data_IF_970612174557
#
_entry.id   IF_970612174557
#
_cell.length_a   1.000
_cell.length_b   1.000
_cell.length_c   1.000
_cell.angle_alpha   90.00
_cell.angle_beta   90.00
_cell.angle_gamma   90.00
#
_symmetry.space_group_name_H-M   'P 1'
#
loop_
_entity.id
_entity.type
_entity.pdbx_description
1 polymer ?
#
# COMPACT_ATOMS: atom_id res chain seq x y z
N UNK A 1 -15.31 -17.46 4.36
CA UNK A 1 -13.91 -17.69 2.80
C UNK A 1 -15.07 -18.27 2.07
N UNK A 2 -15.11 -17.95 1.34
CA UNK A 2 -15.05 -18.95 -0.28
C UNK A 2 -14.16 -20.48 -0.19
N UNK A 3 -15.20 -21.45 -0.29
CA UNK A 3 -14.51 -22.73 0.05
C UNK A 3 -13.40 -22.19 -1.10
N UNK A 4 -12.16 -23.04 -0.51
CA UNK A 4 -10.71 -23.63 -1.66
C UNK A 4 -11.61 -24.08 -2.50
N UNK A 5 -12.21 -24.01 -3.62
CA UNK A 5 -12.52 -24.90 -4.78
C UNK A 5 -11.24 -24.82 -5.85
N UNK A 6 -10.98 -26.20 -6.07
CA UNK A 6 -9.83 -26.14 -6.62
C UNK A 6 -9.93 -25.72 -8.12
N UNK A 7 -10.90 -25.68 -8.37
CA UNK A 7 -11.39 -24.89 -9.76
C UNK A 7 -11.38 -23.57 -10.62
N UNK A 8 -11.39 -22.71 -8.77
CA UNK A 8 -10.93 -21.31 -8.68
C UNK A 8 -9.25 -20.97 -8.74
N UNK A 9 -8.21 -22.18 -9.00
CA UNK A 9 -7.30 -21.50 -8.97
C UNK A 9 -6.49 -21.09 -10.09
N UNK A 10 -5.79 -20.00 -9.93
CA UNK A 10 -4.78 -19.40 -11.35
C UNK A 10 -3.89 -20.51 -12.27
N UNK A 11 -3.25 -21.38 -11.30
CA UNK A 11 -2.04 -22.08 -11.53
C UNK A 11 -2.40 -23.64 -12.55
N UNK A 12 -3.37 -22.84 -13.64
CA UNK A 12 -3.87 -23.90 -14.23
C UNK A 12 -4.51 -23.48 -15.97
N UNK A 13 -4.77 -24.32 -16.82
CA UNK A 13 -4.65 -23.86 -18.43
C UNK A 13 -6.21 -23.09 -18.39
N UNK A 14 -7.10 -23.50 -17.30
CA UNK A 14 -8.67 -22.82 -17.66
C UNK A 14 -8.71 -23.18 -15.83
N UNK A 15 -9.58 -21.83 -15.42
CA UNK A 15 -10.03 -21.38 -14.25
C UNK A 15 -11.45 -21.20 -14.50
N UNK A 16 -12.50 -21.03 -13.52
CA UNK A 16 -13.67 -20.40 -13.02
C UNK A 16 -13.13 -19.26 -12.41
N UNK A 17 -14.28 -17.75 -12.88
CA UNK A 17 -13.90 -17.19 -12.37
C UNK A 17 -15.43 -16.11 -12.26
N UNK A 18 -15.29 -15.37 -10.81
CA UNK A 18 -16.38 -14.52 -10.80
C UNK A 18 -16.05 -13.28 -11.80
N UNK A 19 -17.80 -12.94 -12.66
CA UNK A 19 -17.16 -12.33 -13.76
C UNK A 19 -17.23 -10.56 -13.27
N UNK A 20 -17.74 -10.35 -11.40
CA UNK A 20 -17.57 -9.27 -10.66
C UNK A 20 -16.04 -9.33 -10.79
N UNK A 21 -15.52 -10.23 -10.20
CA UNK A 21 -13.92 -9.51 -10.29
C UNK A 21 -13.43 -10.01 -11.61
N UNK A 22 -14.03 -9.64 -12.49
CA UNK A 22 -12.91 -9.88 -13.97
C UNK A 22 -13.26 -8.39 -14.78
N UNK A 23 -11.99 -8.00 -15.52
CA UNK A 23 -12.29 -6.94 -16.65
C UNK A 23 -11.25 -7.26 -17.86
N UNK A 24 -12.39 -6.85 -18.69
CA UNK A 24 -11.41 -6.63 -20.01
C UNK A 24 -10.36 -6.13 -20.12
N UNK A 25 -9.57 -6.87 -20.67
CA UNK A 25 -7.74 -6.71 -20.79
C UNK A 25 -7.96 -5.13 -21.79
N UNK A 26 -6.99 -4.43 -21.77
CA UNK A 26 -6.92 -2.90 -22.21
C UNK A 26 -6.32 -3.08 -23.52
N UNK A 27 -7.00 -2.90 -25.19
CA UNK A 27 -5.88 -3.31 -26.33
C UNK A 27 -4.31 -2.66 -26.05
N UNK A 28 -4.21 -1.93 -25.38
CA UNK A 28 -2.52 -1.59 -25.01
C UNK A 28 -1.99 -2.43 -24.27
N UNK A 29 -2.33 -3.93 -23.49
CA UNK A 29 -1.43 -4.45 -22.43
C UNK A 29 -1.73 -5.72 -23.01
N UNK A 30 -0.91 -6.45 -23.19
CA UNK A 30 -0.85 -7.62 -23.23
C UNK A 30 -1.29 -8.20 -22.61
N UNK A 31 -1.28 -9.70 -22.70
CA UNK A 31 -1.64 -10.83 -21.59
C UNK A 31 -1.01 -11.14 -20.50
N UNK A 32 0.23 -10.65 -20.77
CA UNK A 32 1.84 -11.03 -19.41
C UNK A 32 1.33 -9.74 -18.50
N UNK A 33 1.16 -8.46 -19.36
CA UNK A 33 1.32 -7.21 -18.50
C UNK A 33 -0.52 -7.51 -17.66
N UNK A 34 -1.04 -7.43 -18.21
CA UNK A 34 -2.46 -7.44 -18.01
C UNK A 34 -2.40 -8.45 -16.47
N UNK A 35 -2.01 -9.64 -16.85
CA UNK A 35 -1.76 -10.62 -15.52
C UNK A 35 -0.93 -10.32 -14.29
N UNK A 36 -0.08 -9.35 -14.00
CA UNK A 36 0.25 -8.91 -13.35
C UNK A 36 0.35 -7.71 -12.67
N UNK A 37 -1.36 -7.40 -13.11
CA UNK A 37 -1.82 -6.38 -12.23
C UNK A 37 -2.71 -6.50 -11.07
N UNK A 38 -3.63 -7.79 -11.57
CA UNK A 38 -4.93 -7.78 -10.47
C UNK A 38 -4.34 -7.97 -9.01
N UNK A 39 -3.79 -8.74 -8.36
CA UNK A 39 -3.33 -9.16 -7.25
C UNK A 39 -2.77 -7.73 -6.15
N UNK A 40 -1.79 -7.50 -7.07
CA UNK A 40 -1.05 -5.99 -6.35
C UNK A 40 -2.18 -5.01 -5.71
N UNK A 41 -3.06 -4.60 -6.86
CA UNK A 41 -3.76 -3.17 -7.02
C UNK A 41 -4.93 -3.83 -5.97
N UNK A 42 -5.66 -4.81 -6.10
CA UNK A 42 -6.56 -5.17 -5.05
C UNK A 42 -6.06 -5.20 -4.08
N UNK A 43 -4.91 -5.92 -3.18
CA UNK A 43 -4.36 -5.55 -2.03
C UNK A 43 -4.58 -4.01 -1.71
N UNK A 44 -3.76 -4.17 -2.50
CA UNK A 44 -3.89 -2.09 -2.33
C UNK A 44 -4.66 -1.44 -2.03
N UNK A 45 -5.59 -1.60 -2.73
CA UNK A 45 -7.30 -0.96 -2.33
C UNK A 45 -8.07 -1.30 -1.39
N UNK A 46 -7.82 -2.86 -0.92
CA UNK A 46 -8.57 -2.75 0.35
C UNK A 46 -7.95 -2.65 1.13
N UNK A 47 -6.42 -2.44 1.43
CA UNK A 47 -6.03 -1.69 2.95
C UNK A 47 -6.08 -0.71 2.92
N UNK A 48 -5.87 0.41 1.61
CA UNK A 48 -6.19 2.21 1.33
C UNK A 48 -7.43 2.01 1.62
N UNK A 49 -8.92 1.91 0.96
CA UNK A 49 -9.81 2.54 1.13
C UNK A 49 -11.17 1.44 1.66
N UNK A 50 -10.99 0.52 1.91
CA UNK A 50 -11.93 -0.41 2.94
C UNK A 50 -12.67 -0.15 4.28
N UNK A 51 -13.83 -0.03 4.30
CA UNK A 51 -13.67 0.76 5.79
C UNK A 51 -13.41 0.00 6.69
N UNK A 52 -13.45 -1.30 6.97
CA UNK A 52 -12.70 -2.10 7.90
C UNK A 52 -11.26 -2.02 7.66
N UNK A 53 -10.19 -1.24 7.17
CA UNK A 53 -8.79 -1.23 6.77
C UNK A 53 -8.68 0.56 7.42
N UNK A 54 -8.15 1.04 6.44
CA UNK A 54 -7.83 2.71 6.78
C UNK A 54 -8.87 3.51 6.08
N UNK A 55 -9.98 2.45 5.26
CA UNK A 55 -11.46 3.53 5.03
C UNK A 55 -11.05 5.06 4.24
N UNK A 56 -9.59 5.10 3.57
CA UNK A 56 -9.19 6.61 2.92
C UNK A 56 -10.52 6.88 1.83
N UNK A 57 -10.87 7.84 1.52
CA UNK A 57 -12.11 8.46 0.44
C UNK A 57 -10.85 7.61 -1.16
N UNK A 58 -11.39 6.80 -1.71
CA UNK A 58 -11.03 6.42 -2.97
C UNK A 58 -11.17 7.14 -4.32
N UNK A 59 -10.01 6.80 -4.97
CA UNK A 59 -9.50 8.11 -6.48
C UNK A 59 -11.01 8.64 -7.15
N UNK A 60 -12.25 7.76 -7.03
CA UNK A 60 -13.81 8.59 -7.11
C UNK A 60 -14.25 9.74 -6.50
N UNK A 61 -13.69 9.97 -5.49
CA UNK A 61 -13.60 11.02 -4.71
C UNK A 61 -12.66 11.90 -3.56
N UNK A 62 -12.73 13.21 -3.97
CA UNK A 62 -11.99 14.06 -3.22
C UNK A 62 -11.25 13.46 -2.17
N UNK A 63 -10.13 13.51 -1.54
CA UNK A 63 -9.60 13.22 -0.13
C UNK A 63 -9.83 14.10 0.50
N UNK A 64 -10.09 14.02 2.00
CA UNK A 64 -10.67 15.44 2.76
C UNK A 64 -9.08 16.14 3.52
N UNK A 65 -7.84 15.79 2.87
CA UNK A 65 -7.30 16.33 3.37
C UNK A 65 -6.01 15.73 2.42
N UNK A 66 -5.52 16.38 1.35
CA UNK A 66 -4.49 16.31 0.40
C UNK A 66 -2.96 16.05 0.86
N UNK A 67 -2.39 16.82 2.01
CA UNK A 67 -1.29 16.83 2.75
C UNK A 67 -0.90 15.88 3.79
N UNK A 68 -1.74 14.87 4.12
CA UNK A 68 -2.22 14.19 4.89
C UNK A 68 -0.58 13.08 5.33
N UNK A 69 0.00 13.13 5.84
CA UNK A 69 0.99 12.17 5.79
C UNK A 69 0.84 10.65 5.93
N UNK A 70 1.53 10.07 4.50
CA UNK A 70 1.05 8.70 4.60
C UNK A 70 2.60 7.80 4.56
N UNK A 71 2.88 6.95 5.42
CA UNK A 71 4.11 6.10 5.03
C UNK A 71 3.78 4.65 4.20
N UNK A 72 4.00 4.44 3.57
CA UNK A 72 4.17 3.35 2.57
C UNK A 72 5.56 2.47 3.06
N UNK A 73 5.38 1.34 3.87
CA UNK A 73 6.83 0.46 4.53
C UNK A 73 6.59 -0.59 3.31
N UNK A 74 7.42 -0.73 2.80
CA UNK A 74 7.88 -1.86 1.19
C UNK A 74 7.57 -1.69 1.04
N UNK A 75 7.40 -0.48 0.06
CA UNK A 75 7.00 0.62 -1.43
C UNK A 75 7.84 -0.47 -2.70
N UNK A 76 8.80 -1.00 -2.60
CA UNK A 76 9.43 -1.34 -3.25
C UNK A 76 8.58 -2.85 -4.16
N UNK A 77 7.61 -3.19 -3.22
CA UNK A 77 7.14 -4.43 -3.66
C UNK A 77 5.56 -4.21 -4.86
N UNK A 78 5.31 -5.04 -5.86
CA UNK A 78 3.69 -4.82 -6.44
C UNK A 78 2.84 -4.30 -5.70
N UNK A 79 2.41 -4.75 -4.28
CA UNK A 79 1.49 -4.05 -3.30
C UNK A 79 1.65 -2.81 -3.39
N UNK A 80 3.43 -2.30 -2.56
CA UNK A 80 3.64 -0.91 -2.07
C UNK A 80 3.74 0.06 -3.59
N UNK A 81 4.49 -0.66 -4.69
CA UNK A 81 4.20 0.78 -5.77
C UNK A 81 2.60 0.98 -6.47
N UNK A 82 1.76 -0.40 -6.36
CA UNK A 82 0.44 0.21 -6.70
C UNK A 82 -0.35 1.05 -5.10
N UNK A 83 0.03 0.82 -3.95
CA UNK A 83 -0.15 1.48 -3.19
C UNK A 83 0.09 3.18 -3.08
N UNK A 84 1.26 3.39 -3.87
CA UNK A 84 1.64 4.47 -4.39
C UNK A 84 1.06 5.42 -5.43
N UNK A 85 1.31 4.39 -6.44
CA UNK A 85 0.00 4.96 -7.48
C UNK A 85 -1.65 5.34 -6.81
N UNK A 86 -1.98 4.26 -6.55
CA UNK A 86 -3.62 4.50 -5.90
C UNK A 86 -3.66 6.04 -4.96
N UNK A 87 -2.66 5.96 -3.77
CA UNK A 87 -2.75 7.62 -3.15
C UNK A 87 -2.89 8.92 -3.88
N UNK A 88 -1.54 8.79 -5.26
CA UNK A 88 -1.40 9.54 -5.89
C UNK A 88 -2.91 10.07 -7.11
N UNK A 89 -3.57 8.39 -7.61
CA UNK A 89 -4.57 8.99 -8.18
C UNK A 89 -5.53 9.58 -6.99
N UNK A 90 -6.08 9.04 -6.07
CA UNK A 90 -6.59 9.67 -4.60
C UNK A 90 -6.26 11.09 -4.73
N UNK A 91 -4.51 11.98 -5.06
CA UNK A 91 -4.88 13.22 -4.88
C UNK A 91 -4.09 13.30 -3.67
N UNK A 92 -3.77 12.28 -2.79
CA UNK A 92 -2.50 12.41 -2.10
C UNK A 92 -0.84 12.77 -2.14
N UNK A 93 -0.85 13.75 -1.36
CA UNK A 93 0.58 14.38 -2.00
C UNK A 93 1.72 14.46 -1.09
N UNK A 94 1.65 13.78 0.20
CA UNK A 94 2.39 13.92 1.33
C UNK A 94 2.83 12.21 1.75
N UNK A 95 3.13 11.13 0.38
CA UNK A 95 3.77 9.79 0.34
C UNK A 95 4.89 9.36 0.83
N UNK A 96 5.11 8.85 2.18
CA UNK A 96 6.97 8.84 2.64
C UNK A 96 6.95 7.32 2.11
N UNK A 97 7.89 6.63 1.39
CA UNK A 97 7.86 5.72 0.72
C UNK A 97 9.41 4.99 0.76
N UNK A 98 9.40 3.90 1.39
CA UNK A 98 10.36 3.30 2.09
C UNK A 98 10.79 1.98 1.75
N UNK A 99 11.80 1.83 0.75
CA UNK A 99 12.33 0.80 -0.08
C UNK A 99 13.86 0.62 -0.51
N UNK A 100 14.38 -0.53 -1.00
CA UNK A 100 15.49 -0.34 -1.58
C UNK A 100 15.73 1.03 -2.86
N UNK A 101 17.21 1.20 -2.55
CA UNK A 101 17.61 2.85 -3.36
C UNK A 101 17.36 2.57 -4.78
N UNK A 102 17.19 0.95 -5.21
CA UNK A 102 17.02 0.99 -7.00
C UNK A 102 15.70 1.53 -7.21
N UNK A 103 14.82 0.86 -6.25
CA UNK A 103 13.30 1.80 -6.45
C UNK A 103 13.36 3.10 -6.52
N UNK A 104 13.99 3.93 -5.92
CA UNK A 104 13.86 5.41 -6.00
C UNK A 104 13.78 6.46 -6.98
N UNK A 105 14.34 5.88 -8.31
CA UNK A 105 13.48 6.82 -9.41
C UNK A 105 11.85 7.14 -10.18
N UNK A 106 12.07 5.52 -10.05
CA UNK A 106 10.27 4.90 -10.12
C UNK A 106 9.67 5.54 -8.98
N UNK A 107 9.79 4.86 -7.50
CA UNK A 107 9.01 5.74 -6.88
C UNK A 107 8.57 7.26 -6.43
N UNK A 108 9.72 8.15 -7.24
CA UNK A 108 9.76 9.56 -6.94
C UNK A 108 8.74 9.70 -8.51
N UNK A 109 8.47 9.12 -9.53
CA UNK A 109 7.71 9.42 -10.78
C UNK A 109 5.88 9.01 -10.22
N UNK A 110 5.95 8.69 -9.36
CA UNK A 110 4.84 8.58 -8.61
C UNK A 110 4.31 9.42 -7.45
N UNK A 111 5.17 9.97 -7.38
CA UNK A 111 5.00 11.48 -6.28
C UNK A 111 5.12 11.50 -5.21
N UNK A 112 6.12 10.08 -4.85
CA UNK A 112 6.93 10.09 -2.98
C UNK A 112 7.87 10.36 -3.02
N UNK A 113 8.44 10.80 -1.62
CA UNK A 113 9.66 10.87 -0.82
C UNK A 113 10.11 9.67 -0.50
N UNK A 114 10.81 9.09 -0.74
CA UNK A 114 11.65 8.12 -0.82
C UNK A 114 12.38 8.35 0.88
N UNK A 115 12.78 6.86 0.94
CA UNK A 115 13.94 6.74 2.29
C UNK A 115 14.42 5.04 1.90
N UNK A 116 15.68 5.05 2.35
CA UNK A 116 15.97 3.75 2.30
C UNK A 116 16.06 2.71 3.46
N UNK A 117 15.49 1.73 3.55
CA UNK A 117 15.38 0.74 4.86
C UNK A 117 16.66 0.21 5.14
N UNK A 118 17.37 0.13 4.56
CA UNK A 118 18.93 -0.30 5.21
C UNK A 118 20.06 0.81 5.99
N UNK A 119 19.01 2.03 5.24
CA UNK A 119 20.05 3.76 6.38
C UNK A 119 19.31 3.23 7.85
N UNK A 120 20.74 3.28 8.70
CA UNK A 120 20.21 2.91 10.31
C UNK A 120 19.48 4.29 10.77
N UNK A 121 19.68 5.52 10.47
CA UNK A 121 19.05 6.57 10.44
C UNK A 121 17.65 6.59 9.88
N UNK A 122 16.96 5.86 8.81
CA UNK A 122 15.81 6.01 8.28
C UNK A 122 14.43 6.30 9.24
N UNK A 123 14.28 5.98 10.68
CA UNK A 123 13.33 6.65 11.31
C UNK A 123 13.43 7.74 11.60
N UNK A 124 14.51 8.49 12.27
CA UNK A 124 14.74 9.72 12.16
C UNK A 124 14.86 10.71 10.83
N UNK A 125 15.10 10.39 9.89
CA UNK A 125 15.05 11.09 8.41
C UNK A 125 13.58 10.92 8.36
N UNK A 126 12.95 9.97 8.53
CA UNK A 126 11.27 9.97 8.16
C UNK A 126 10.97 11.17 9.06
N UNK A 127 10.67 11.08 10.46
CA UNK A 127 10.84 11.82 11.25
C UNK A 127 10.94 13.54 11.20
N UNK A 128 11.88 14.04 10.33
CA UNK A 128 12.13 14.99 10.15
C UNK A 128 11.46 16.26 8.33
N UNK A 129 11.44 14.35 7.73
CA UNK A 129 10.46 14.79 6.59
C UNK A 129 8.91 14.96 6.89
N UNK A 130 8.45 14.51 8.11
CA UNK A 130 7.21 14.69 8.59
C UNK A 130 6.99 16.40 9.30
N UNK A 131 8.03 17.06 9.13
CA UNK A 131 7.77 19.05 9.17
C UNK A 131 6.68 18.76 10.88
N UNK A 132 7.37 18.21 11.59
CA UNK A 132 6.25 18.69 12.89
C UNK A 132 5.02 17.67 12.70
N UNK A 133 4.37 17.16 11.40
CA UNK A 133 2.95 16.61 11.19
C UNK A 133 3.24 15.28 11.95
N UNK A 134 1.88 15.03 12.63
CA UNK A 134 1.69 13.75 13.06
C UNK A 134 1.51 12.45 11.70
N UNK A 135 2.57 11.82 11.95
CA UNK A 135 2.07 10.29 11.16
C UNK A 135 0.69 9.52 11.70
N UNK A 136 -0.14 9.70 11.37
CA UNK A 136 -1.45 9.26 11.24
C UNK A 136 -1.69 7.67 10.81
N UNK A 137 -1.01 7.50 9.75
CA UNK A 137 -1.19 6.53 8.27
C UNK A 137 -0.23 5.57 7.86
N UNK A 138 -0.53 4.81 8.09
CA UNK A 138 1.04 3.65 7.55
C UNK A 138 0.42 2.64 6.82
N UNK A 139 0.92 2.24 6.07
CA UNK A 139 0.81 0.63 5.13
C UNK A 139 2.03 0.32 4.94
N UNK A 140 1.97 -0.90 5.83
CA UNK A 140 3.51 -2.01 6.16
C UNK A 140 2.73 -3.25 5.32
N UNK A 141 3.94 -3.28 3.81
CA UNK A 141 3.52 -3.89 2.87
C UNK A 141 4.44 -5.63 3.66
N UNK A 142 5.43 -5.16 4.08
CA UNK A 142 6.26 -6.24 4.58
C UNK A 142 5.29 -6.99 6.00
N UNK A 143 4.92 -6.28 6.75
CA UNK A 143 4.13 -7.19 7.96
C UNK A 143 4.75 -8.10 8.62
N UNK A 144 5.84 -7.57 9.28
CA UNK A 144 6.96 -8.94 9.46
C UNK A 144 7.15 -7.92 11.31
N UNK A 145 7.54 -8.95 11.91
CA UNK A 145 7.84 -7.73 13.42
C UNK A 145 9.01 -6.58 13.54
N UNK A 146 9.99 -7.00 12.59
CA UNK A 146 10.79 -5.82 12.34
C UNK A 146 10.49 -4.93 11.77
N UNK A 147 9.57 -4.76 10.87
CA UNK A 147 8.85 -3.83 10.38
C UNK A 147 7.80 -2.59 11.04
N UNK A 148 7.12 -3.77 11.62
CA UNK A 148 6.15 -3.19 12.27
C UNK A 148 6.77 -2.43 13.36
N UNK A 149 7.77 -2.79 14.22
CA UNK A 149 8.70 -2.08 14.93
C UNK A 149 8.80 -0.81 14.54
N UNK A 150 9.48 -0.76 13.23
CA UNK A 150 10.17 0.65 12.60
C UNK A 150 8.45 1.39 12.82
N UNK A 151 7.74 0.49 12.13
CA UNK A 151 6.56 1.77 11.60
C UNK A 151 6.31 2.13 13.13
N UNK A 152 5.98 1.72 14.20
CA UNK A 152 5.80 1.86 15.73
C UNK A 152 6.74 2.79 16.16
N UNK A 153 7.77 3.23 15.87
CA UNK A 153 8.39 4.04 16.44
C UNK A 153 7.53 5.74 16.06
N UNK A 154 6.95 5.30 14.67
CA UNK A 154 6.84 6.84 13.61
C UNK A 154 5.48 7.59 13.97
N UNK A 155 4.69 6.40 14.28
CA UNK A 155 3.15 6.17 14.33
C UNK A 155 2.69 6.95 15.39
N UNK A 156 2.31 8.45 15.35
CA UNK A 156 1.33 8.91 16.47
C UNK A 156 0.01 8.31 17.20
N UNK A 157 -0.02 8.49 18.42
CA UNK A 157 -0.86 7.85 19.04
C UNK A 157 -2.32 8.10 18.70
N UNK A 158 -3.21 7.09 18.05
CA UNK A 158 -4.61 7.25 17.45
C UNK A 158 -4.01 6.41 16.19
N UNK A 159 -2.58 6.81 15.80
CA UNK A 159 -2.79 6.21 14.07
C UNK A 159 -3.41 4.98 14.58
N UNK A 160 -3.45 4.77 12.71
CA UNK A 160 -4.19 3.55 11.98
C UNK A 160 -2.58 2.79 11.30
N UNK A 161 -2.41 1.90 11.24
CA UNK A 161 -1.75 0.59 10.29
C UNK A 161 -2.43 -0.46 9.68
N UNK A 162 -2.32 -0.59 8.41
CA UNK A 162 -2.46 -1.20 7.60
C UNK A 162 -1.55 -2.58 7.02
N UNK A 163 -1.72 -3.65 7.21
CA UNK A 163 -0.67 -4.91 7.12
C UNK A 163 -1.27 -5.94 6.28
N UNK A 164 -0.66 -6.50 5.66
CA UNK A 164 -1.40 -7.58 4.72
C UNK A 164 -1.81 -8.88 5.06
N UNK A 165 -1.31 -9.44 6.69
CA UNK A 165 -1.18 -10.98 6.91
C UNK A 165 -2.82 -10.44 8.17
N UNK A 166 -2.48 -9.65 8.41
CA UNK A 166 -3.80 -9.45 9.70
C UNK A 166 -5.22 -8.58 8.75
N UNK A 167 -5.31 -8.67 7.94
CA UNK A 167 -6.17 -7.61 7.16
C UNK A 167 -7.52 -7.39 7.59
N UNK A 168 -8.04 -8.22 8.61
CA UNK A 168 -9.12 -8.30 9.65
C UNK A 168 -9.11 -7.18 10.34
N UNK A 169 -8.98 -5.89 10.50
CA UNK A 169 -8.81 -4.60 11.15
C UNK A 169 -7.82 -4.10 11.90
N UNK A 170 -7.55 -2.61 11.19
CA UNK A 170 -6.80 -1.92 12.12
C UNK A 170 -5.87 -2.26 13.50
N UNK A 171 -4.99 -2.15 13.74
CA UNK A 171 -4.19 -2.33 15.10
C UNK A 171 -4.06 -0.75 15.63
N UNK A 172 -4.91 -0.43 16.86
CA UNK A 172 -4.04 1.06 17.27
C UNK A 172 -2.66 -0.04 18.26
N UNK A 173 -1.61 0.10 17.46
CA UNK A 173 -0.96 0.02 18.52
C UNK A 173 -0.19 0.84 19.51
N UNK A 174 -0.39 0.39 21.14
CA UNK A 174 -0.35 1.05 22.35
C UNK A 174 0.93 0.97 22.02
N UNK A 175 1.50 2.37 22.51
CA UNK A 175 2.70 2.39 23.21
C UNK A 175 3.10 1.76 24.85
#
# INVERSE_FOLDING_TARGET
MPSLDPESGTYQELTTLDATLSTKIPSSLSFVQAASIPLGYYAAYVGLFHPTAMGLPPPTSEPTDFDQPILVWGAGSIVGRSVIQLLSLAGYKNVLAVASAHWFSELKTYGAKVFDYKDQDVVNKIKGALDGKDLRLAYDVISLPPSLAEVAKLISPGGRVSDLFHACGPKILRK
#
